data_IF_056226556302
#
_entry.id   IF_056226556302
#
_cell.length_a   1.000
_cell.length_b   1.000
_cell.length_c   1.000
_cell.angle_alpha   90.00
_cell.angle_beta   90.00
_cell.angle_gamma   90.00
#
_symmetry.space_group_name_H-M   'P 1'
#
loop_
_entity.id
_entity.type
_entity.pdbx_description
1 polymer ?
#
# COMPACT_ATOMS: atom_id res chain seq x y z
N UNK A 1 27.44 -12.51 -9.94
CA UNK A 1 27.22 -10.77 -9.19
C UNK A 1 27.09 -10.22 -10.05
N UNK A 2 25.97 -9.55 -10.38
CA UNK A 2 25.30 -8.43 -10.92
C UNK A 2 25.36 -7.20 -10.57
N UNK A 3 25.93 -5.97 -11.20
CA UNK A 3 25.88 -4.64 -10.35
C UNK A 3 24.77 -3.83 -11.22
N UNK A 4 23.78 -3.42 -11.03
CA UNK A 4 22.65 -2.35 -11.36
C UNK A 4 22.95 -0.95 -11.64
N UNK A 5 23.54 0.10 -12.35
CA UNK A 5 23.89 1.15 -12.08
C UNK A 5 22.40 1.42 -13.61
N UNK A 6 21.42 2.02 -12.38
CA UNK A 6 20.06 3.12 -13.47
C UNK A 6 19.60 1.99 -14.32
N UNK A 7 18.24 1.92 -14.75
CA UNK A 7 16.80 1.52 -15.29
C UNK A 7 17.19 1.17 -16.75
N UNK A 8 17.49 -0.49 -16.91
CA UNK A 8 18.11 -1.18 -17.78
C UNK A 8 19.06 -1.62 -17.56
N UNK A 9 19.56 -2.92 -17.59
CA UNK A 9 21.09 -3.66 -18.07
C UNK A 9 21.26 -3.75 -19.03
N UNK A 10 22.29 -3.29 -19.54
CA UNK A 10 23.16 -3.26 -20.54
C UNK A 10 24.85 -3.77 -20.05
N UNK A 11 25.48 -4.17 -20.76
CA UNK A 11 26.99 -5.05 -20.66
C UNK A 11 27.55 -4.15 -21.73
N UNK A 12 28.89 -3.38 -20.70
CA UNK A 12 30.06 -2.83 -21.90
C UNK A 12 30.73 -2.24 -20.24
N UNK A 13 32.51 -2.22 -20.45
CA UNK A 13 33.38 -2.05 -19.22
C UNK A 13 33.99 -0.71 -19.55
N UNK A 14 34.45 0.58 -18.62
CA UNK A 14 35.34 1.10 -18.42
C UNK A 14 35.88 2.53 -18.06
N UNK A 15 36.41 2.01 -16.62
CA UNK A 15 37.30 3.47 -16.16
C UNK A 15 36.90 5.19 -15.99
N UNK A 16 37.17 5.34 -14.38
CA UNK A 16 37.46 6.35 -13.78
C UNK A 16 37.36 8.21 -13.89
N UNK A 17 37.08 9.30 -13.23
CA UNK A 17 37.91 9.62 -11.86
C UNK A 17 37.23 11.03 -11.06
N UNK A 18 37.50 11.10 -10.01
CA UNK A 18 37.42 11.86 -8.88
C UNK A 18 36.79 13.04 -9.14
N UNK A 19 35.88 14.68 -8.19
CA UNK A 19 36.50 14.24 -6.64
C UNK A 19 35.17 15.41 -6.14
N UNK A 20 34.52 15.63 -5.04
CA UNK A 20 34.01 15.93 -4.14
C UNK A 20 33.48 17.13 -3.83
N UNK A 21 32.89 17.81 -2.65
CA UNK A 21 31.43 17.84 -2.08
C UNK A 21 30.99 19.10 -1.75
N UNK A 22 30.11 19.75 -1.56
CA UNK A 22 29.48 21.16 -1.12
C UNK A 22 28.49 20.83 -0.26
N UNK A 23 28.61 21.35 0.98
CA UNK A 23 27.21 21.18 1.56
C UNK A 23 26.86 22.25 1.79
N UNK A 24 25.38 22.54 2.15
CA UNK A 24 24.54 23.79 2.83
C UNK A 24 23.13 22.83 3.69
N UNK A 25 22.91 23.27 4.44
CA UNK A 25 21.76 23.08 5.83
C UNK A 25 21.46 24.43 5.61
N UNK A 26 19.87 24.54 6.13
CA UNK A 26 19.53 25.06 6.74
C UNK A 26 17.79 24.73 6.81
N UNK A 27 17.92 24.73 8.06
CA UNK A 27 16.60 24.46 9.05
C UNK A 27 15.99 25.66 9.12
N UNK A 28 15.02 25.81 8.83
CA UNK A 28 13.90 26.46 9.73
C UNK A 28 12.63 26.25 9.86
N UNK A 29 12.25 25.79 11.55
CA UNK A 29 11.37 25.63 12.43
C UNK A 29 10.34 26.97 12.50
N UNK A 30 9.36 26.94 11.37
CA UNK A 30 8.55 27.69 11.69
C UNK A 30 7.14 26.93 12.37
N UNK A 31 6.34 27.02 13.61
CA UNK A 31 5.36 26.79 14.29
C UNK A 31 4.11 27.67 14.09
N UNK A 32 2.93 26.58 13.01
CA UNK A 32 2.14 26.84 12.71
C UNK A 32 1.30 26.32 13.59
N UNK A 33 0.02 26.97 14.00
CA UNK A 33 -1.20 26.90 15.08
C UNK A 33 -1.28 25.31 14.07
N UNK A 34 -1.02 24.49 15.29
CA UNK A 34 -1.72 22.94 14.71
C UNK A 34 -3.44 22.97 15.12
N UNK A 35 -4.34 22.76 13.47
CA UNK A 35 -5.29 22.81 13.61
C UNK A 35 -6.06 21.26 14.45
N UNK A 36 -7.21 20.38 14.01
CA UNK A 36 -7.57 19.16 14.58
C UNK A 36 -6.38 18.46 13.95
N UNK A 37 -6.10 17.45 15.10
CA UNK A 37 -5.28 16.05 14.87
C UNK A 37 -5.70 15.42 14.26
N UNK A 38 -5.59 15.14 12.94
CA UNK A 38 -5.89 14.13 11.78
C UNK A 38 -4.92 12.90 11.11
N UNK A 39 -5.38 12.08 11.08
CA UNK A 39 -4.55 10.85 10.21
C UNK A 39 -4.76 10.91 9.13
N UNK A 40 -3.59 10.90 8.46
CA UNK A 40 -3.75 11.32 6.98
C UNK A 40 -2.81 9.76 6.54
N UNK A 41 -3.16 9.41 5.62
CA UNK A 41 -2.70 8.25 4.02
C UNK A 41 -2.54 8.59 2.60
N UNK A 42 -1.73 8.09 2.16
CA UNK A 42 -1.03 8.39 0.57
C UNK A 42 -1.97 7.14 0.18
N UNK A 43 -2.39 7.27 -1.02
CA UNK A 43 -2.76 6.14 -1.80
C UNK A 43 -2.16 6.06 -3.66
N UNK A 44 -1.83 4.74 -4.02
CA UNK A 44 -1.48 4.86 -5.43
C UNK A 44 -1.98 4.15 -6.23
N UNK A 45 -2.89 3.24 -7.15
CA UNK A 45 -3.30 2.18 -7.31
C UNK A 45 -3.88 1.51 -7.01
N UNK A 46 -5.05 0.31 -7.64
CA UNK A 46 -6.04 0.08 -7.04
C UNK A 46 -5.41 -1.34 -6.04
N UNK A 47 -5.89 -1.35 -4.98
CA UNK A 47 -5.35 -2.55 -3.99
C UNK A 47 -5.31 -1.75 -2.58
N UNK A 48 -6.19 -2.59 -1.18
CA UNK A 48 -6.53 -2.50 -0.40
C UNK A 48 -5.36 -2.97 0.21
N UNK A 49 -4.12 -2.34 0.80
CA UNK A 49 -3.14 -2.50 1.51
C UNK A 49 -3.31 -2.49 2.73
N UNK A 50 -3.71 -1.54 3.67
CA UNK A 50 -3.82 -1.57 5.09
C UNK A 50 -4.73 -1.68 5.38
N UNK A 51 -5.21 -2.11 6.29
CA UNK A 51 -6.63 -1.66 7.04
C UNK A 51 -6.58 -1.20 8.34
N UNK A 52 -7.72 -0.62 8.75
CA UNK A 52 -7.29 0.19 9.85
C UNK A 52 -8.83 -0.28 10.78
N UNK A 53 -8.63 -0.06 11.81
CA UNK A 53 -9.61 -0.70 13.47
C UNK A 53 -10.56 0.74 13.22
N UNK A 54 -11.80 0.43 13.20
CA UNK A 54 -12.65 1.59 13.38
C UNK A 54 -12.76 1.97 14.79
N UNK A 55 -12.54 3.45 14.98
CA UNK A 55 -12.25 4.17 15.93
C UNK A 55 -13.65 4.14 16.87
N UNK A 56 -13.56 3.92 17.69
CA UNK A 56 -14.59 4.34 18.72
C UNK A 56 -15.70 5.64 18.55
N UNK A 57 -14.79 6.66 18.35
CA UNK A 57 -15.59 7.63 18.10
C UNK A 57 -16.75 7.68 16.68
N UNK A 58 -16.22 6.64 15.95
CA UNK A 58 -16.94 6.34 14.50
C UNK A 58 -18.05 5.18 15.11
N UNK A 59 -18.15 5.09 16.11
CA UNK A 59 -19.57 4.14 16.56
C UNK A 59 -20.56 4.99 17.37
N UNK A 60 -21.51 5.32 16.77
CA UNK A 60 -22.56 6.12 17.65
C UNK A 60 -24.19 5.28 17.52
N UNK A 61 -24.00 4.12 18.58
CA UNK A 61 -24.99 3.92 19.04
C UNK A 61 -26.71 4.51 19.67
N UNK A 62 -25.96 5.32 20.30
CA UNK A 62 -27.24 6.32 21.08
C UNK A 62 -27.66 7.47 19.74
N UNK A 63 -27.22 7.06 18.39
CA UNK A 63 -27.88 7.91 17.67
C UNK A 63 -28.51 6.84 16.55
N UNK A 64 -28.42 6.06 16.96
CA UNK A 64 -29.04 4.26 16.05
C UNK A 64 -28.29 4.28 15.16
N UNK A 65 -26.69 4.89 14.90
CA UNK A 65 -25.59 4.24 13.58
C UNK A 65 -24.73 2.96 14.12
N UNK A 66 -24.32 2.44 13.75
CA UNK A 66 -22.91 1.19 13.49
C UNK A 66 -22.05 1.94 12.94
N UNK A 67 -21.82 2.97 12.10
CA UNK A 67 -20.84 3.83 11.55
C UNK A 67 -20.82 5.18 11.12
N UNK A 68 -20.25 6.38 11.77
CA UNK A 68 -19.99 7.39 11.01
C UNK A 68 -18.93 7.36 10.64
N UNK A 69 -18.19 7.58 9.93
CA UNK A 69 -17.14 7.84 9.79
C UNK A 69 -16.85 9.10 8.82
N UNK A 70 -16.31 10.10 9.00
CA UNK A 70 -15.66 11.42 8.56
C UNK A 70 -14.06 11.50 7.65
N UNK A 71 -14.56 12.12 6.30
CA UNK A 71 -12.66 11.45 5.96
C UNK A 71 -12.95 13.19 4.78
N UNK A 72 -11.75 12.84 4.48
CA UNK A 72 -11.28 13.92 3.21
C UNK A 72 -10.36 13.35 2.46
N UNK A 73 -10.46 13.72 0.80
CA UNK A 73 -9.51 12.85 0.10
C UNK A 73 -9.64 14.15 -1.28
N UNK A 74 -7.78 13.90 -1.68
CA UNK A 74 -7.53 14.84 -2.53
C UNK A 74 -6.96 13.96 -3.42
N UNK A 75 -8.03 14.00 -4.49
CA UNK A 75 -7.61 12.70 -5.94
C UNK A 75 -8.54 13.41 -7.11
N UNK A 76 -8.07 13.17 -8.20
CA UNK A 76 -8.96 13.09 -9.75
C UNK A 76 -9.61 12.66 -9.75
N UNK A 77 -9.78 11.31 -9.84
CA UNK A 77 -11.11 10.45 -9.42
C UNK A 77 -10.87 9.25 -8.99
N UNK A 78 -11.81 8.27 -8.82
CA UNK A 78 -12.13 7.04 -8.75
C UNK A 78 -11.28 7.29 -6.85
N UNK A 79 -11.77 7.39 -6.19
CA UNK A 79 -11.24 7.27 -4.96
C UNK A 79 -11.98 6.00 -3.63
N UNK A 80 -11.54 4.60 -3.42
CA UNK A 80 -11.76 4.27 -2.58
C UNK A 80 -11.96 3.50 -1.20
N UNK A 81 -13.07 3.11 -0.85
CA UNK A 81 -13.00 2.39 0.60
C UNK A 81 -13.47 1.39 0.58
N UNK A 82 -13.20 0.73 1.47
CA UNK A 82 -13.37 -0.61 1.44
C UNK A 82 -13.68 -0.72 3.19
N UNK A 83 -15.14 -1.10 3.41
CA UNK A 83 -15.79 -1.46 5.15
C UNK A 83 -15.35 -2.68 5.18
N UNK A 84 -14.96 -3.50 5.89
CA UNK A 84 -14.85 -5.01 6.15
C UNK A 84 -15.24 -5.48 8.15
N UNK A 85 -15.79 -6.66 7.95
CA UNK A 85 -15.60 -7.30 9.42
C UNK A 85 -14.14 -7.73 9.47
N UNK A 86 -13.31 -8.21 8.76
CA UNK A 86 -11.66 -8.16 9.09
C UNK A 86 -10.71 -7.64 8.15
N UNK A 87 -9.97 -7.99 9.09
CA UNK A 87 -8.66 -6.70 8.71
C UNK A 87 -7.68 -7.65 7.12
N UNK A 88 -8.37 -8.80 6.21
CA UNK A 88 -7.51 -9.48 5.70
C UNK A 88 -8.58 -10.07 4.92
N UNK A 89 -9.53 -9.00 4.30
CA UNK A 89 -10.62 -9.77 3.75
C UNK A 89 -10.18 -10.25 2.25
N UNK A 90 -10.36 -11.57 1.86
CA UNK A 90 -10.48 -12.04 0.65
C UNK A 90 -11.19 -11.76 -0.60
N UNK A 91 -10.75 -12.06 -1.66
CA UNK A 91 -11.66 -11.04 -2.99
C UNK A 91 -12.78 -11.85 -3.29
N UNK A 92 -13.69 -12.74 -2.63
CA UNK A 92 -14.83 -13.15 -2.07
C UNK A 92 -15.83 -12.59 -0.80
N UNK A 93 -14.54 -12.53 -0.07
CA UNK A 93 -15.40 -12.13 1.07
C UNK A 93 -16.58 -11.12 0.82
N UNK A 94 -17.32 -10.66 1.85
CA UNK A 94 -18.84 -9.96 1.48
C UNK A 94 -18.01 -8.68 2.32
N UNK A 95 -18.00 -7.55 1.97
CA UNK A 95 -17.25 -6.03 2.37
C UNK A 95 -18.17 -5.00 1.69
N UNK A 96 -18.12 -3.79 1.91
CA UNK A 96 -18.42 -2.76 1.35
C UNK A 96 -17.43 -1.77 0.40
N UNK A 97 -17.49 -1.83 -0.84
CA UNK A 97 -16.74 -0.75 -1.55
C UNK A 97 -17.41 -0.20 -1.90
N UNK A 98 -17.26 1.42 -1.33
CA UNK A 98 -17.70 2.31 -1.92
C UNK A 98 -16.71 2.92 -3.09
N UNK A 99 -17.06 3.81 -3.65
CA UNK A 99 -16.14 4.58 -4.96
C UNK A 99 -16.70 5.85 -5.42
N UNK A 100 -15.80 6.46 -5.04
CA UNK A 100 -16.13 7.92 -5.36
C UNK A 100 -15.49 8.49 -6.73
N UNK A 101 -16.33 9.36 -7.39
CA UNK A 101 -15.95 10.00 -8.63
C UNK A 101 -15.30 8.73 -9.86
N UNK A 102 -16.09 7.46 -9.69
CA UNK A 102 -16.12 6.86 -10.85
C UNK A 102 -15.83 7.27 -12.58
N UNK A 103 -15.67 6.69 -13.48
CA UNK A 103 -15.65 6.64 -14.92
C UNK A 103 -15.53 7.99 -15.16
N UNK A 104 -14.04 8.55 -14.74
CA UNK A 104 -13.58 10.08 -15.30
C UNK A 104 -14.66 10.89 -14.07
N UNK A 105 -14.69 11.05 -12.79
CA UNK A 105 -15.14 11.64 -11.87
C UNK A 105 -16.65 11.90 -12.58
N UNK A 106 -17.49 10.69 -12.73
CA UNK A 106 -18.75 11.41 -13.06
C UNK A 106 -19.97 10.75 -12.46
N UNK A 107 -19.30 9.39 -11.82
CA UNK A 107 -20.52 8.71 -10.88
C UNK A 107 -19.50 8.13 -9.64
N UNK A 108 -20.60 7.61 -8.72
CA UNK A 108 -20.08 6.89 -7.34
C UNK A 108 -21.17 5.91 -7.25
N UNK A 109 -20.37 4.83 -6.51
CA UNK A 109 -20.86 3.26 -6.43
C UNK A 109 -20.97 2.57 -5.01
N UNK A 110 -21.73 1.83 -4.94
CA UNK A 110 -21.63 0.97 -3.94
C UNK A 110 -21.68 -0.27 -4.19
N UNK A 111 -21.25 -0.93 -3.57
CA UNK A 111 -20.52 -2.47 -4.36
C UNK A 111 -20.90 -3.48 -2.98
N UNK A 112 -21.09 -4.46 -2.76
CA UNK A 112 -21.42 -5.94 -1.75
C UNK A 112 -20.05 -6.66 -1.62
N UNK A 113 -19.42 -6.39 -3.14
CA UNK A 113 -17.82 -7.49 -3.24
C UNK A 113 -17.16 -6.16 -3.99
N UNK A 114 -15.84 -6.21 -3.75
CA UNK A 114 -14.41 -5.86 -4.62
C UNK A 114 -14.79 -6.13 -5.78
N UNK A 115 -14.78 -5.13 -6.81
CA UNK A 115 -14.92 -5.09 -7.92
C UNK A 115 -16.21 -5.35 -8.56
N UNK A 116 -17.22 -6.34 -7.74
CA UNK A 116 -18.59 -6.75 -8.06
C UNK A 116 -19.66 -5.51 -8.68
N UNK A 117 -20.80 -6.28 -9.09
CA UNK A 117 -21.80 -5.85 -9.39
C UNK A 117 -22.75 -4.62 -8.46
N UNK A 118 -22.39 -3.09 -8.84
CA UNK A 118 -23.18 -1.95 -8.48
C UNK A 118 -23.99 -1.81 -8.00
N UNK A 119 -24.28 -2.37 -6.13
CA UNK A 119 -25.49 -2.11 -5.66
C UNK A 119 -26.86 -0.70 -5.62
N UNK A 120 -25.63 0.73 -5.95
CA UNK A 120 -26.48 1.54 -5.79
C UNK A 120 -25.04 2.32 -6.79
N UNK A 121 -25.88 3.72 -7.59
CA UNK A 121 -24.68 4.45 -8.40
C UNK A 121 -25.71 5.76 -8.34
N UNK A 122 -25.02 6.63 -8.37
CA UNK A 122 -25.21 8.47 -8.14
C UNK A 122 -24.51 9.27 -9.01
N UNK A 123 -25.37 9.90 -10.32
CA UNK A 123 -24.19 10.61 -10.75
C UNK A 123 -24.05 11.70 -10.06
N UNK A 124 -22.30 11.67 -10.36
CA UNK A 124 -22.02 12.72 -8.90
C UNK A 124 -20.65 13.27 -9.70
N UNK A 125 -20.98 13.87 -10.94
CA UNK A 125 -19.87 14.66 -11.67
C UNK A 125 -18.97 15.81 -10.98
N UNK A 126 -17.60 15.43 -11.21
CA UNK A 126 -16.44 16.19 -10.81
C UNK A 126 -16.65 16.71 -9.08
N UNK A 127 -17.05 15.14 -8.59
CA UNK A 127 -17.14 15.04 -6.84
C UNK A 127 -15.88 14.94 -6.04
N UNK A 128 -14.92 15.17 -6.99
CA UNK A 128 -13.50 14.57 -6.56
C UNK A 128 -12.90 15.94 -7.16
N UNK A 129 -11.49 16.29 -6.63
CA UNK A 129 -10.56 17.25 -6.80
C UNK A 129 -8.73 16.87 -7.19
N UNK A 130 -8.14 16.75 -8.18
CA UNK A 130 -6.85 16.78 -7.81
C UNK A 130 -5.94 18.10 -7.28
N UNK A 131 -6.89 19.11 -7.19
CA UNK A 131 -6.11 20.20 -6.43
C UNK A 131 -6.60 20.41 -5.22
N UNK A 132 -7.74 20.06 -4.83
CA UNK A 132 -8.41 20.32 -3.51
C UNK A 132 -8.62 19.02 -2.62
N UNK A 133 -8.78 19.01 -0.81
CA UNK A 133 -9.40 18.41 -0.61
C UNK A 133 -10.69 18.70 -0.11
N UNK A 134 -11.45 17.06 -0.53
CA UNK A 134 -12.88 17.36 -0.57
C UNK A 134 -13.44 16.22 0.57
N UNK A 135 -14.53 17.03 1.43
CA UNK A 135 -15.02 16.54 2.73
C UNK A 135 -16.05 15.16 2.47
N UNK A 136 -16.36 14.66 3.28
CA UNK A 136 -17.63 13.62 2.77
C UNK A 136 -17.75 12.95 4.72
N UNK A 137 -18.65 11.86 4.08
CA UNK A 137 -19.33 10.82 5.47
C UNK A 137 -19.20 9.67 4.86
N UNK A 138 -19.80 8.30 5.23
CA UNK A 138 -20.35 7.58 5.26
C UNK A 138 -20.88 7.49 6.89
N UNK A 139 -22.02 6.65 6.50
CA UNK A 139 -23.43 6.52 7.85
C UNK A 139 -23.37 4.91 7.42
N UNK A 140 -23.44 3.72 8.48
CA UNK A 140 -24.23 2.93 8.29
C UNK A 140 -25.66 2.60 9.58
N UNK A 141 -26.54 2.49 9.37
CA UNK A 141 -27.44 2.25 10.49
C UNK A 141 -28.00 1.18 10.75
N UNK A 142 -28.18 0.78 12.09
CA UNK A 142 -28.35 -0.50 12.51
C UNK A 142 -29.66 -1.55 11.76
N UNK A 143 -30.16 -0.89 10.87
CA UNK A 143 -31.18 -1.22 9.66
C UNK A 143 -30.46 -1.89 8.87
N UNK A 144 -29.09 -1.73 7.99
CA UNK A 144 -28.41 -1.47 7.04
C UNK A 144 -28.34 -0.82 6.26
N UNK A 145 -28.91 0.03 6.50
CA UNK A 145 -28.75 0.98 5.58
C UNK A 145 -27.48 2.08 5.50
N UNK A 146 -26.60 1.90 4.19
CA UNK A 146 -25.62 2.53 4.09
C UNK A 146 -25.78 3.78 2.87
N UNK A 147 -25.28 4.78 3.74
CA UNK A 147 -25.53 6.55 2.73
C UNK A 147 -24.11 7.12 3.16
N UNK A 148 -24.09 7.77 1.84
CA UNK A 148 -22.66 8.55 1.61
C UNK A 148 -22.95 10.23 1.17
N UNK A 149 -22.45 11.01 1.87
CA UNK A 149 -23.17 12.51 1.85
C UNK A 149 -21.78 13.53 1.29
N UNK A 150 -21.59 14.69 1.14
CA UNK A 150 -21.04 15.90 1.79
C UNK A 150 -20.76 16.35 2.95
N UNK A 151 -19.44 16.76 3.85
CA UNK A 151 -19.43 17.29 4.87
C UNK A 151 -19.91 18.52 4.73
N UNK A 152 -21.11 18.40 5.73
CA UNK A 152 -22.01 20.03 5.98
C UNK A 152 -23.65 19.94 5.31
N UNK A 153 -23.71 18.57 4.46
CA UNK A 153 -24.49 18.10 4.39
C UNK A 153 -25.16 17.01 5.00
N UNK A 154 -26.74 17.26 5.41
CA UNK A 154 -27.55 16.24 6.21
C UNK A 154 -27.57 15.14 5.01
N UNK A 155 -28.55 15.39 3.58
CA UNK A 155 -28.89 14.62 2.41
C UNK A 155 -27.51 13.77 2.42
N UNK A 156 -27.78 12.40 1.96
CA UNK A 156 -27.19 11.41 1.16
C UNK A 156 -27.21 12.08 -0.17
N UNK A 157 -26.25 11.68 -1.20
CA UNK A 157 -26.02 11.48 -2.40
C UNK A 157 -26.13 10.27 -2.62
N UNK A 158 -25.94 9.57 -2.18
CA UNK A 158 -25.59 7.62 -2.32
C UNK A 158 -26.31 6.97 -1.81
N UNK A 159 -27.29 6.22 -1.43
CA UNK A 159 -27.57 5.41 -0.35
C UNK A 159 -28.00 3.89 -0.83
N UNK A 160 -28.06 2.82 -0.11
CA UNK A 160 -27.92 1.21 -0.31
C UNK A 160 -28.53 0.30 1.13
N UNK A 161 -29.94 0.03 1.10
CA UNK A 161 -30.22 -0.67 1.97
C UNK A 161 -29.76 -2.43 1.56
N UNK A 162 -28.87 -2.93 2.74
CA UNK A 162 -28.18 -4.40 2.70
C UNK A 162 -29.73 -4.78 3.22
N UNK A 163 -29.94 -6.15 2.82
CA UNK A 163 -31.32 -6.97 3.81
C UNK A 163 -30.19 -7.58 4.59
N UNK A 164 -29.01 -8.02 4.17
CA UNK A 164 -27.96 -8.56 5.44
C UNK A 164 -26.76 -7.83 5.76
N UNK A 165 -27.23 -6.69 6.84
CA UNK A 165 -26.16 -6.26 6.98
C UNK A 165 -24.68 -6.85 8.00
N UNK A 166 -23.68 -6.08 7.40
CA UNK A 166 -22.13 -7.12 7.75
C UNK A 166 -22.11 -5.73 9.55
N UNK A 167 -21.33 -6.56 10.26
CA UNK A 167 -20.61 -5.99 11.39
C UNK A 167 -19.44 -5.06 11.10
N UNK A 168 -19.36 -3.87 10.95
CA UNK A 168 -17.76 -3.45 10.13
C UNK A 168 -17.07 -3.19 11.35
N UNK A 169 -15.93 -3.75 11.56
CA UNK A 169 -14.61 -3.85 12.30
C UNK A 169 -13.68 -3.43 11.62
N UNK A 170 -13.60 -2.99 10.27
CA UNK A 170 -12.17 -2.06 9.72
C UNK A 170 -12.53 -1.73 8.20
N UNK A 171 -11.92 -0.55 8.08
CA UNK A 171 -12.26 0.25 6.74
C UNK A 171 -10.29 0.23 6.15
N UNK A 172 -10.49 0.82 4.91
CA UNK A 172 -9.17 0.61 4.29
C UNK A 172 -9.83 2.08 2.88
N UNK A 173 -8.51 2.51 2.29
CA UNK A 173 -8.42 3.27 1.41
C UNK A 173 -7.40 2.65 0.53
N UNK A 174 -8.16 2.83 -1.06
CA UNK A 174 -7.16 2.81 -2.08
C UNK A 174 -7.53 3.85 -3.54
N UNK A 175 -7.30 4.16 -4.33
CA UNK A 175 -7.32 4.60 -5.55
C UNK A 175 -7.17 3.67 -6.86
N UNK A 176 -8.23 4.69 -8.00
CA UNK A 176 -7.78 3.56 -8.76
C UNK A 176 -5.95 4.09 -9.64
N UNK A 177 -5.90 2.64 -10.82
CA UNK A 177 -4.81 2.49 -10.84
C UNK A 177 -4.49 4.27 -12.12
N UNK A 178 -2.73 4.38 -11.60
CA UNK A 178 -2.33 5.03 -11.73
C UNK A 178 -2.78 6.65 -11.02
N UNK A 179 -3.91 6.84 -10.04
CA UNK A 179 -4.57 7.94 -9.78
C UNK A 179 -3.86 7.70 -8.55
N UNK A 180 -3.10 9.05 -7.88
CA UNK A 180 -2.87 9.73 -6.54
C UNK A 180 -4.05 9.88 -5.56
N UNK A 181 -4.24 9.57 -4.63
CA UNK A 181 -4.99 10.21 -3.16
C UNK A 181 -3.98 10.92 -2.38
N UNK A 182 -4.67 11.69 -1.62
CA UNK A 182 -4.29 12.44 0.27
C UNK A 182 -5.19 12.27 0.81
N UNK A 183 -5.12 11.17 1.92
CA UNK A 183 -6.75 11.03 2.54
C UNK A 183 -6.42 11.07 4.09
N UNK A 184 -7.27 12.24 4.67
CA UNK A 184 -7.29 12.59 5.95
C UNK A 184 -8.51 12.04 6.50
N UNK A 185 -8.44 11.53 7.68
CA UNK A 185 -9.81 11.08 8.31
C UNK A 185 -9.22 11.11 10.12
N UNK A 186 -10.02 10.32 11.17
CA UNK A 186 -10.03 10.71 12.67
C UNK A 186 -9.40 11.42 13.07
N UNK A 187 -10.63 13.11 12.57
CA UNK A 187 -10.03 14.40 12.77
C UNK A 187 -10.47 14.55 14.41
N UNK A 188 -9.91 14.77 15.61
CA UNK A 188 -10.29 14.85 17.09
C UNK A 188 -9.65 16.45 17.15
N UNK A 189 -11.04 16.93 17.87
CA UNK A 189 -10.70 18.56 17.94
C UNK A 189 -10.06 18.43 19.60
N UNK A 190 -9.02 19.22 20.25
CA UNK A 190 -8.35 19.55 20.99
C UNK A 190 -9.00 19.30 22.45
N UNK A 191 -10.71 19.08 22.31
CA UNK A 191 -11.51 19.00 24.02
C UNK A 191 -11.83 17.55 24.60
N UNK A 192 -11.16 16.72 23.67
CA UNK A 192 -11.14 15.39 24.36
C UNK A 192 -10.58 15.51 25.71
N UNK A 193 -10.58 16.34 26.99
CA UNK A 193 -10.38 16.38 28.27
C UNK A 193 -10.47 14.46 28.65
N UNK A 194 -9.67 13.73 29.14
CA UNK A 194 -9.87 12.63 29.50
C UNK A 194 -10.40 11.33 29.48
N UNK A 195 -9.93 10.83 28.34
CA UNK A 195 -9.82 9.80 27.45
C UNK A 195 -8.11 9.00 27.98
N UNK A 196 -8.02 8.46 29.04
CA UNK A 196 -6.53 7.99 28.85
C UNK A 196 -5.96 7.30 27.94
N UNK A 197 -5.63 7.72 27.20
CA UNK A 197 -5.27 7.63 25.78
C UNK A 197 -4.50 6.03 25.97
N UNK A 198 -5.76 5.08 25.57
CA UNK A 198 -5.13 3.89 25.42
C UNK A 198 -4.06 3.97 23.91
N UNK A 199 -3.15 4.43 24.10
CA UNK A 199 -2.25 4.10 22.82
C UNK A 199 -2.24 2.63 22.54
N UNK A 200 -2.88 2.09 21.39
CA UNK A 200 -2.82 0.88 20.82
C UNK A 200 -1.54 0.33 21.53
N UNK A 201 -1.19 -0.78 22.47
CA UNK A 201 0.26 -1.09 22.65
C UNK A 201 0.82 -1.72 21.27
N UNK A 202 1.40 -0.97 20.44
CA UNK A 202 2.18 -1.27 19.52
C UNK A 202 3.00 -2.14 19.63
N UNK A 203 3.06 -3.25 19.27
CA UNK A 203 3.95 -4.50 19.22
C UNK A 203 5.51 -3.78 19.08
N UNK A 204 6.82 -4.24 19.22
CA UNK A 204 7.82 -3.89 18.75
C UNK A 204 8.01 -3.90 17.26
N UNK A 205 7.30 -4.86 16.17
CA UNK A 205 7.12 -5.17 14.80
C UNK A 205 6.47 -4.26 14.20
N UNK A 206 5.50 -3.92 14.80
CA UNK A 206 4.50 -2.12 14.62
C UNK A 206 5.67 -1.04 14.20
N UNK A 207 6.24 -0.87 15.81
CA UNK A 207 6.71 0.39 15.88
C UNK A 207 8.24 0.48 15.51
N UNK A 208 8.56 -0.93 14.51
CA UNK A 208 9.99 -1.31 13.95
C UNK A 208 9.32 -1.02 12.27
N UNK A 209 8.01 -1.35 11.68
CA UNK A 209 7.79 -1.21 10.55
C UNK A 209 7.16 0.36 10.29
N UNK A 210 7.20 0.91 11.29
CA UNK A 210 6.77 2.69 11.36
C UNK A 210 8.02 3.25 11.08
N UNK A 211 9.15 3.07 11.87
CA UNK A 211 10.15 3.72 12.17
C UNK A 211 10.70 3.52 10.36
N UNK A 212 10.84 2.61 9.90
CA UNK A 212 11.37 2.07 8.85
C UNK A 212 10.65 2.60 7.26
N UNK A 213 9.54 2.60 7.73
CA UNK A 213 8.22 2.54 6.11
C UNK A 213 7.75 3.69 5.79
N UNK A 214 7.70 5.10 7.01
CA UNK A 214 7.36 5.36 6.69
C UNK A 214 7.63 6.83 5.48
N UNK A 215 9.16 7.26 5.71
CA UNK A 215 9.65 7.49 4.96
C UNK A 215 10.11 6.97 4.22
N UNK A 216 9.76 5.27 3.21
CA UNK A 216 11.00 4.95 2.63
C UNK A 216 10.15 5.25 0.69
N UNK A 217 10.87 5.10 0.26
CA UNK A 217 10.74 5.38 -1.14
C UNK A 217 10.92 4.24 -2.11
N UNK A 218 9.94 3.24 -2.57
CA UNK A 218 10.12 2.19 -3.42
C UNK A 218 10.74 2.23 -4.46
N UNK A 219 10.73 3.32 -5.08
CA UNK A 219 10.87 3.97 -6.67
C UNK A 219 12.61 4.25 -6.46
N UNK A 220 13.35 4.66 -5.39
CA UNK A 220 14.46 5.37 -5.61
C UNK A 220 15.29 3.98 -4.84
N UNK A 221 16.73 4.10 -5.04
CA UNK A 221 17.40 2.67 -5.05
C UNK A 221 18.38 2.74 -3.60
N UNK A 222 18.20 1.68 -2.53
CA UNK A 222 18.60 2.08 -1.28
C UNK A 222 19.86 1.93 -0.72
N UNK A 223 20.51 3.24 -1.62
CA UNK A 223 21.90 3.79 -1.47
C UNK A 223 22.13 5.03 -0.81
N UNK A 224 22.61 5.23 -0.10
CA UNK A 224 23.08 6.47 0.79
C UNK A 224 23.55 7.42 -0.52
N UNK A 225 24.49 7.01 -1.29
CA UNK A 225 25.34 7.69 -1.86
C UNK A 225 24.86 7.41 -3.67
N UNK A 226 23.73 8.17 -4.35
CA UNK A 226 23.60 7.43 -5.71
C UNK A 226 24.68 6.87 -6.68
N UNK A 227 26.52 7.94 -6.04
CA UNK A 227 27.33 6.92 -7.21
C UNK A 227 27.77 5.37 -7.19
N UNK A 228 27.09 5.09 -5.60
CA UNK A 228 27.28 3.60 -5.38
C UNK A 228 26.61 2.41 -5.75
N UNK A 229 27.19 1.30 -6.37
CA UNK A 229 26.15 0.39 -6.95
C UNK A 229 25.77 -1.00 -5.94
N UNK A 230 24.83 -1.21 -6.44
CA UNK A 230 24.14 -2.14 -5.46
C UNK A 230 24.28 -3.15 -6.01
N UNK A 231 24.83 -4.90 -5.21
CA UNK A 231 25.30 -6.35 -5.39
C UNK A 231 24.01 -6.71 -5.22
N UNK A 232 23.53 -7.64 -6.75
CA UNK A 232 22.17 -8.21 -6.81
C UNK A 232 22.99 -9.50 -6.97
N UNK A 233 22.69 -10.61 -5.74
CA UNK A 233 22.78 -11.96 -5.70
C UNK A 233 22.11 -12.87 -6.67
N UNK A 234 22.02 -13.38 -7.51
CA UNK A 234 20.91 -14.47 -7.99
C UNK A 234 21.09 -15.88 -7.75
N UNK A 235 20.57 -16.76 -6.98
CA UNK A 235 20.52 -17.99 -6.80
C UNK A 235 19.25 -18.76 -7.55
N UNK A 236 19.70 -19.83 -8.11
CA UNK A 236 18.91 -20.57 -8.93
C UNK A 236 18.98 -22.34 -8.38
N UNK A 237 18.32 -22.95 -7.84
CA UNK A 237 18.28 -24.03 -7.48
C UNK A 237 17.77 -24.88 -7.90
N UNK A 238 17.70 -25.52 -9.04
CA UNK A 238 16.65 -26.56 -9.72
C UNK A 238 16.03 -27.55 -9.23
N UNK A 239 15.13 -27.70 -9.64
CA UNK A 239 14.23 -29.19 -8.76
C UNK A 239 14.25 -30.04 -10.03
N UNK A 240 13.81 -29.71 -11.37
CA UNK A 240 13.60 -30.52 -12.31
C UNK A 240 13.73 -30.11 -13.12
N UNK A 241 14.00 -30.23 -14.28
CA UNK A 241 14.10 -29.90 -15.80
C UNK A 241 13.40 -30.73 -17.08
N UNK A 242 12.34 -29.96 -17.83
CA UNK A 242 11.54 -30.95 -18.86
C UNK A 242 12.09 -29.70 -20.37
N UNK A 243 12.14 -30.53 -21.01
CA UNK A 243 12.76 -30.60 -22.58
C UNK A 243 11.22 -31.26 -23.38
N UNK A 244 10.48 -29.77 -24.54
CA UNK A 244 9.90 -29.86 -25.73
C UNK A 244 10.96 -29.22 -26.65
N UNK A 245 11.27 -30.88 -27.04
CA UNK A 245 12.16 -30.43 -28.38
C UNK A 245 11.45 -29.77 -29.61
N UNK A 246 10.17 -30.15 -29.71
CA UNK A 246 9.51 -29.83 -31.13
C UNK A 246 9.54 -28.73 -30.53
N UNK A 247 9.06 -28.38 -29.51
CA UNK A 247 8.48 -26.36 -29.31
C UNK A 247 10.07 -25.52 -29.29
N UNK A 248 11.29 -26.61 -28.95
CA UNK A 248 12.53 -25.71 -28.74
C UNK A 248 12.31 -24.86 -27.07
N UNK A 249 11.80 -25.24 -26.34
CA UNK A 249 10.91 -24.68 -25.04
C UNK A 249 12.08 -25.73 -24.23
N UNK A 250 12.45 -25.05 -22.76
CA UNK A 250 13.16 -25.64 -21.82
C UNK A 250 12.47 -25.49 -20.55
N UNK A 251 11.45 -25.74 -20.07
CA UNK A 251 11.12 -25.71 -18.44
C UNK A 251 12.41 -26.11 -17.51
N UNK A 252 12.44 -24.87 -16.30
CA UNK A 252 12.93 -25.41 -15.15
C UNK A 252 11.97 -25.03 -13.94
N UNK A 253 11.36 -26.30 -12.87
CA UNK A 253 11.07 -25.90 -11.83
C UNK A 253 12.22 -25.62 -11.09
N UNK A 254 12.17 -24.49 -10.24
CA UNK A 254 13.54 -24.12 -9.27
C UNK A 254 12.77 -23.51 -7.98
N UNK A 255 13.74 -23.75 -7.26
CA UNK A 255 14.09 -22.46 -6.12
C UNK A 255 14.83 -21.18 -7.08
N UNK A 256 14.22 -19.72 -7.00
CA UNK A 256 14.76 -18.67 -7.29
C UNK A 256 14.87 -17.91 -5.91
N UNK A 257 16.18 -17.32 -5.91
CA UNK A 257 15.90 -16.50 -4.80
C UNK A 257 17.17 -15.16 -4.64
N UNK A 258 16.61 -13.99 -4.66
CA UNK A 258 17.44 -12.77 -4.37
C UNK A 258 17.97 -12.53 -3.15
N UNK A 259 19.21 -11.85 -3.15
CA UNK A 259 19.24 -11.61 -1.76
C UNK A 259 20.61 -10.10 -2.11
N UNK A 260 19.89 -9.00 -1.69
CA UNK A 260 20.56 -7.57 -1.75
C UNK A 260 20.67 -7.03 -0.06
N UNK A 261 21.46 -6.18 -0.14
CA UNK A 261 21.61 -5.09 0.62
C UNK A 261 20.76 -3.62 0.87
N UNK A 262 19.90 -3.32 1.73
CA UNK A 262 18.93 -1.78 1.60
C UNK A 262 19.42 -1.15 2.62
N UNK A 263 20.14 -0.53 2.43
CA UNK A 263 21.13 0.87 3.88
C UNK A 263 19.81 1.39 4.16
N UNK A 264 18.74 1.69 3.72
CA UNK A 264 17.19 2.39 4.57
C UNK A 264 16.92 1.12 5.27
N UNK A 265 17.08 0.34 5.17
CA UNK A 265 16.36 -1.20 6.02
C UNK A 265 17.28 -1.36 7.56
N UNK A 266 17.93 -0.60 8.11
CA UNK A 266 19.43 -1.70 9.02
C UNK A 266 18.29 -0.47 10.14
N UNK A 267 18.44 -1.16 11.07
CA UNK A 267 18.23 -1.15 12.37
C UNK A 267 18.79 -1.86 13.68
N UNK A 268 18.31 -1.00 15.00
CA UNK A 268 19.17 -1.47 16.41
C UNK A 268 18.47 -2.76 17.13
N UNK A 269 18.08 -4.12 17.11
CA UNK A 269 17.16 -4.89 17.53
C UNK A 269 16.97 -4.28 19.10
N UNK A 270 17.85 -3.86 19.93
CA UNK A 270 17.57 -3.58 21.61
C UNK A 270 16.73 -2.50 21.33
N UNK A 271 16.19 -1.71 20.47
CA UNK A 271 15.39 -0.21 20.18
C UNK A 271 14.09 -1.19 20.27
N UNK A 272 13.44 -2.44 19.68
CA UNK A 272 12.52 -2.72 19.02
C UNK A 272 12.79 -4.19 19.66
N UNK A 273 12.37 -4.63 21.01
CA UNK A 273 12.61 -6.15 21.20
C UNK A 273 12.82 -6.57 21.33
N UNK A 274 14.20 -6.85 20.56
CA UNK A 274 15.63 -7.84 19.92
C UNK A 274 14.93 -8.32 18.79
N UNK A 275 14.30 -7.61 18.25
CA UNK A 275 13.74 -8.05 16.56
C UNK A 275 14.87 -7.95 15.56
N UNK A 276 15.21 -9.20 15.27
CA UNK A 276 16.45 -9.09 14.56
C UNK A 276 15.86 -9.42 12.98
N UNK A 277 14.37 -10.09 12.77
CA UNK A 277 14.08 -10.12 11.44
C UNK A 277 12.75 -8.84 11.18
N UNK A 278 12.51 -8.84 9.95
CA UNK A 278 11.31 -8.26 9.54
C UNK A 278 10.87 -8.69 7.98
N UNK A 279 9.47 -9.42 8.02
CA UNK A 279 9.27 -9.73 7.32
C UNK A 279 8.20 -8.91 6.81
N UNK A 280 8.81 -9.20 4.89
CA UNK A 280 7.59 -7.74 4.25
C UNK A 280 7.83 -8.08 3.01
N UNK A 281 6.37 -7.34 2.33
CA UNK A 281 6.35 -7.98 0.76
C UNK A 281 6.60 -7.62 -0.31
N UNK A 282 6.51 -7.91 -1.13
CA UNK A 282 7.30 -7.44 -2.38
C UNK A 282 7.38 -5.84 -3.25
N UNK A 283 6.41 -5.36 -2.41
CA UNK A 283 5.77 -3.59 -3.23
C UNK A 283 6.26 -2.50 -1.77
N UNK A 284 6.79 -3.24 -0.50
CA UNK A 284 7.09 -2.41 0.43
C UNK A 284 8.18 -1.52 0.51
N UNK A 285 9.03 -2.43 -0.10
CA UNK A 285 10.64 -1.50 -0.28
C UNK A 285 10.53 -1.97 -1.51
N UNK A 286 11.79 -1.79 -2.03
CA UNK A 286 12.70 -1.22 -2.93
C UNK A 286 13.06 -2.93 -3.75
N UNK A 287 12.54 -3.63 -5.11
CA UNK A 287 13.45 -4.29 -5.14
C UNK A 287 13.71 -4.44 -6.62
N UNK A 288 14.83 -5.02 -7.18
CA UNK A 288 15.69 -5.40 -8.34
C UNK A 288 14.78 -5.67 -9.53
N UNK A 289 14.40 -5.11 -10.28
CA UNK A 289 13.91 -5.86 -11.56
C UNK A 289 14.81 -6.36 -12.22
N UNK A 290 14.62 -7.69 -12.82
CA UNK A 290 15.01 -8.61 -13.53
C UNK A 290 14.00 -9.14 -14.71
N UNK A 291 14.74 -9.32 -16.00
CA UNK A 291 13.75 -9.76 -16.97
C UNK A 291 14.42 -11.05 -17.25
N UNK A 292 13.51 -12.24 -17.87
CA UNK A 292 14.49 -13.25 -18.37
C UNK A 292 14.28 -13.10 -19.85
N UNK A 293 14.92 -12.72 -20.78
CA UNK A 293 15.85 -12.35 -22.24
C UNK A 293 15.39 -13.53 -22.54
N UNK A 294 15.29 -14.45 -22.54
CA UNK A 294 15.01 -16.35 -23.50
C UNK A 294 13.40 -16.21 -22.68
N UNK A 295 12.72 -16.16 -22.27
CA UNK A 295 11.31 -16.52 -21.92
C UNK A 295 10.20 -16.64 -22.84
N UNK A 296 9.75 -17.88 -22.49
CA UNK A 296 8.62 -18.25 -23.45
C UNK A 296 7.05 -17.41 -23.00
N UNK A 297 6.86 -16.39 -23.73
CA UNK A 297 5.96 -14.68 -23.32
C UNK A 297 6.12 -13.49 -22.59
N UNK A 298 5.88 -12.87 -22.05
CA UNK A 298 6.29 -12.14 -21.43
C UNK A 298 7.66 -12.50 -20.32
N UNK A 299 8.83 -11.79 -20.25
CA UNK A 299 9.81 -12.22 -19.41
C UNK A 299 9.41 -11.68 -18.02
N UNK A 300 8.83 -11.48 -17.61
CA UNK A 300 8.57 -11.28 -15.93
C UNK A 300 9.58 -12.00 -14.88
N UNK A 301 9.79 -10.48 -14.07
CA UNK A 301 9.76 -11.35 -13.12
C UNK A 301 9.98 -12.71 -12.13
N UNK A 302 10.75 -13.77 -12.11
CA UNK A 302 10.02 -14.68 -11.92
C UNK A 302 9.69 -15.33 -10.55
N UNK A 303 9.45 -14.30 -9.31
CA UNK A 303 9.55 -14.25 -8.19
C UNK A 303 7.81 -14.01 -7.70
N UNK A 304 6.91 -14.88 -6.88
CA UNK A 304 5.87 -14.56 -7.09
C UNK A 304 5.47 -13.69 -5.76
N UNK A 305 4.18 -13.87 -4.75
CA UNK A 305 3.82 -12.90 -3.77
C UNK A 305 4.04 -13.73 -2.67
N UNK A 306 5.26 -13.65 -2.52
CA UNK A 306 5.92 -14.43 -1.07
C UNK A 306 6.79 -13.13 -0.07
N UNK A 307 6.24 -13.18 0.79
CA UNK A 307 7.50 -12.81 1.65
C UNK A 307 8.72 -12.58 1.28
N UNK A 308 9.12 -11.41 1.73
CA UNK A 308 10.90 -11.34 1.97
C UNK A 308 11.20 -11.14 3.34
N UNK A 309 12.71 -11.59 3.92
CA UNK A 309 12.80 -11.63 5.12
C UNK A 309 14.44 -10.43 5.25
N UNK A 310 13.84 -9.43 5.73
CA UNK A 310 14.44 -8.67 5.79
C UNK A 310 15.44 -9.00 6.86
N UNK A 311 16.88 -8.78 7.62
CA UNK A 311 17.36 -8.71 8.94
C UNK A 311 17.73 -7.77 9.34
N UNK A 312 18.10 -7.18 10.65
CA UNK A 312 18.78 -6.03 11.44
C UNK A 312 19.83 -5.16 10.64
N UNK A 313 20.81 -5.82 10.00
CA UNK A 313 21.91 -5.43 9.27
C UNK A 313 21.72 -4.60 7.90
N UNK A 314 20.16 -4.84 7.22
CA UNK A 314 19.92 -4.60 6.20
C UNK A 314 20.30 -5.59 4.78
N UNK A 315 20.41 -6.57 5.02
CA UNK A 315 20.61 -7.61 4.10
C UNK A 315 19.18 -8.36 4.11
N UNK A 316 18.53 -8.14 2.61
CA UNK A 316 17.38 -8.46 2.17
C UNK A 316 17.48 -10.04 1.40
N UNK A 317 16.50 -10.84 1.51
CA UNK A 317 16.33 -12.46 1.08
C UNK A 317 14.74 -12.67 0.51
N UNK A 318 14.69 -12.52 -0.93
CA UNK A 318 13.74 -12.74 -1.17
C UNK A 318 13.47 -14.71 -1.97
N UNK A 319 12.62 -15.26 -1.57
CA UNK A 319 13.17 -16.60 -2.28
C UNK A 319 11.76 -17.73 -2.60
N UNK A 320 11.38 -17.90 -3.54
CA UNK A 320 10.35 -18.26 -4.81
C UNK A 320 10.28 -20.01 -4.76
N UNK A 321 9.21 -20.34 -5.21
CA UNK A 321 9.30 -21.46 -6.06
C UNK A 321 8.90 -20.91 -7.41
N UNK A 322 9.58 -20.90 -8.74
CA UNK A 322 9.12 -20.96 -9.76
C UNK A 322 9.39 -21.65 -11.11
N UNK A 323 9.03 -21.62 -12.22
CA UNK A 323 9.14 -21.87 -13.30
C UNK A 323 9.92 -21.52 -14.32
N UNK A 324 10.77 -21.45 -14.87
CA UNK A 324 11.33 -20.84 -15.82
C UNK A 324 11.21 -21.79 -16.92
N UNK A 325 10.45 -20.75 -18.05
CA UNK A 325 10.33 -21.16 -19.61
C UNK A 325 11.23 -20.33 -20.19
N UNK A 326 12.43 -21.20 -21.14
CA UNK A 326 12.78 -20.70 -22.12
C UNK A 326 12.85 -21.03 -22.95
N UNK A 327 12.90 -20.37 -24.38
CA UNK A 327 13.39 -20.84 -25.81
C UNK A 327 15.01 -21.22 -25.98
N UNK A 328 15.35 -22.32 -26.18
CA UNK A 328 16.50 -22.74 -26.84
C UNK A 328 16.54 -23.60 -28.18
#
# INVERSE_FOLDING_TARGET
MVTASNKRLWLTIAFSLHLAPGVLSANNSSSENEGPKCKTIFTFGYGYRQFFHMSPSSIHPATGDLLYMKFSVKARSDAHILLSPSPSPEESDAVYEIVLGAGRNTFSDIRRRRRAATKASSYTKDILSGTEQREFWVRMNSEGMISVGHEGEDLPFMEWQDPEPLLILYFSFCTWSGVAGKWVYDCSSDNDTGATEVQPVLTATDKLRQALLTNYDVYSRPVANSSETIQINVKIQANHVQLDAKKSVMTVGCMFTLEWYDEKMIWSPENFDGLNILNLVHHEIWVPELVNFNAVGKGVLPLGPTAMRVTSDGKVRWSSRSHLQTRC
#
